data_IF_654758629564
#
_entry.id   IF_654758629564
#
_cell.length_a   1.000
_cell.length_b   1.000
_cell.length_c   1.000
_cell.angle_alpha   90.00
_cell.angle_beta   90.00
_cell.angle_gamma   90.00
#
_symmetry.space_group_name_H-M   'P 1'
#
loop_
_entity.id
_entity.type
_entity.pdbx_description
1 polymer ?
#
# COMPACT_ATOMS: atom_id res chain seq x y z
N UNK A 1 -8.15 9.43 0.45
CA UNK A 1 -8.70 8.21 -0.36
C UNK A 1 -7.66 6.96 -0.53
N UNK A 2 -6.10 7.52 -0.69
CA UNK A 2 -4.94 6.94 -0.90
C UNK A 2 -4.79 5.47 0.70
N UNK A 3 -5.11 6.34 1.95
CA UNK A 3 -4.43 5.93 2.86
C UNK A 3 -4.50 4.39 3.10
N UNK A 4 -3.50 3.50 3.10
CA UNK A 4 -3.97 2.34 3.60
C UNK A 4 -3.64 2.15 4.74
N UNK A 5 -4.78 0.80 5.55
CA UNK A 5 -4.63 0.01 6.97
C UNK A 5 -4.07 -1.17 6.71
N UNK A 6 -2.41 -0.79 7.14
CA UNK A 6 -1.49 -1.80 7.06
C UNK A 6 -1.92 -3.45 7.96
N UNK A 7 -2.06 -2.73 9.48
CA UNK A 7 -2.69 -3.89 10.18
C UNK A 7 -3.93 -2.61 11.26
N UNK A 8 -4.46 -3.40 11.71
CA UNK A 8 -5.67 -3.49 12.96
C UNK A 8 -6.14 -4.40 13.03
N UNK A 9 -5.21 -5.20 15.03
CA UNK A 9 -5.62 -6.14 15.31
C UNK A 9 -6.27 -5.23 16.52
N UNK A 10 -7.06 -6.57 17.48
CA UNK A 10 -7.43 -6.09 18.95
C UNK A 10 -5.79 -5.66 19.84
N UNK A 11 -6.32 -5.08 20.75
CA UNK A 11 -5.03 -4.78 21.15
C UNK A 11 -4.94 -5.66 22.67
N UNK A 12 -6.22 -6.27 23.61
CA UNK A 12 -6.73 -7.53 24.26
C UNK A 12 -7.09 -8.87 23.17
N UNK A 13 -6.17 -9.14 22.99
CA UNK A 13 -6.32 -10.98 22.60
C UNK A 13 -7.34 -11.93 23.23
N UNK A 14 -6.80 -11.33 24.57
CA UNK A 14 -7.36 -12.34 25.70
C UNK A 14 -9.09 -12.36 26.11
N UNK A 15 -9.53 -11.01 25.95
CA UNK A 15 -10.97 -10.97 25.91
C UNK A 15 -11.77 -10.92 24.70
N UNK A 16 -13.19 -11.71 24.90
CA UNK A 16 -14.31 -12.03 23.95
C UNK A 16 -14.65 -10.85 23.06
N UNK A 17 -14.26 -9.31 23.71
CA UNK A 17 -15.08 -8.34 23.87
C UNK A 17 -13.99 -7.35 23.19
N UNK A 18 -12.71 -7.27 22.86
CA UNK A 18 -11.87 -6.72 22.46
C UNK A 18 -12.52 -6.25 21.09
N UNK A 19 -12.23 -5.15 20.36
CA UNK A 19 -11.87 -4.09 18.93
C UNK A 19 -11.01 -4.29 18.81
N UNK A 20 -11.17 -3.55 17.25
CA UNK A 20 -9.71 -3.29 17.15
C UNK A 20 -9.01 -1.77 16.99
N UNK A 21 -8.46 -1.80 17.07
CA UNK A 21 -7.79 -0.01 17.91
C UNK A 21 -8.52 0.98 16.97
N UNK A 22 -8.41 1.17 15.76
CA UNK A 22 -8.77 1.74 14.68
C UNK A 22 -10.45 1.20 14.59
N UNK A 23 -11.24 2.64 13.93
CA UNK A 23 -11.17 3.83 14.32
C UNK A 23 -10.87 4.13 16.13
N UNK A 24 -10.48 5.39 16.16
CA UNK A 24 -10.24 5.54 17.32
C UNK A 24 -11.11 6.76 17.79
N UNK A 25 -11.77 6.06 19.29
CA UNK A 25 -12.82 6.58 20.18
C UNK A 25 -11.96 8.41 20.70
N UNK A 26 -13.46 9.16 19.92
CA UNK A 26 -13.39 10.70 19.82
C UNK A 26 -13.51 11.05 21.81
N UNK A 27 -13.68 10.03 22.45
CA UNK A 27 -12.88 10.30 24.01
C UNK A 27 -11.87 9.87 24.41
N UNK A 28 -11.34 9.58 23.62
CA UNK A 28 -9.75 8.79 24.24
C UNK A 28 -8.55 9.96 24.20
N UNK A 29 -8.06 9.68 25.27
CA UNK A 29 -6.69 11.09 25.48
C UNK A 29 -5.62 11.01 24.70
N UNK A 30 -4.94 11.45 23.89
CA UNK A 30 -4.18 11.24 23.23
C UNK A 30 -2.80 11.64 23.09
N UNK A 31 -1.86 11.00 22.77
CA UNK A 31 0.01 11.57 22.56
C UNK A 31 -0.17 11.53 21.39
N UNK A 32 0.55 12.46 20.98
CA UNK A 32 1.51 12.61 19.41
C UNK A 32 2.71 12.48 19.33
N UNK A 33 3.65 11.45 18.76
CA UNK A 33 4.62 11.47 19.39
C UNK A 33 5.52 10.89 17.75
N UNK A 34 6.84 11.20 17.69
CA UNK A 34 7.74 11.10 16.68
C UNK A 34 8.41 12.27 15.66
N UNK A 35 8.90 11.90 14.76
CA UNK A 35 9.37 13.11 14.22
C UNK A 35 8.65 13.59 12.75
N UNK A 36 7.65 12.98 12.46
CA UNK A 36 6.55 13.60 11.33
C UNK A 36 5.11 14.08 12.22
N UNK A 37 5.09 14.12 13.36
CA UNK A 37 4.21 14.43 13.89
C UNK A 37 3.02 15.65 13.78
N UNK A 38 4.18 16.43 13.60
CA UNK A 38 3.49 18.27 12.62
C UNK A 38 4.22 18.40 11.20
N UNK A 39 4.42 17.19 10.38
CA UNK A 39 4.89 17.18 9.24
C UNK A 39 4.35 18.31 8.18
N UNK A 40 4.83 19.16 7.54
CA UNK A 40 4.16 19.89 6.61
C UNK A 40 4.64 20.00 5.29
N UNK A 41 6.26 19.82 5.23
CA UNK A 41 6.97 20.00 3.98
C UNK A 41 7.05 18.36 3.76
N UNK A 42 7.53 17.09 4.71
CA UNK A 42 7.58 16.02 4.77
C UNK A 42 6.34 15.25 3.48
N UNK A 43 4.96 15.43 3.67
CA UNK A 43 4.34 15.09 3.54
C UNK A 43 3.97 15.57 1.95
N UNK A 44 5.10 16.17 1.11
CA UNK A 44 4.88 16.31 -0.03
C UNK A 44 6.20 16.49 -0.91
N UNK A 45 5.56 15.19 -1.92
CA UNK A 45 7.13 14.13 -2.51
C UNK A 45 7.47 15.90 -3.17
N UNK A 46 9.80 15.70 -3.42
CA UNK A 46 10.12 16.50 -4.62
C UNK A 46 9.51 16.27 -6.08
N UNK A 47 9.05 15.61 -6.70
CA UNK A 47 8.16 16.11 -7.51
C UNK A 47 6.47 16.63 -7.33
N UNK A 48 6.60 18.27 -7.44
CA UNK A 48 5.50 18.48 -6.81
C UNK A 48 5.59 20.02 -7.91
N UNK A 49 4.08 20.82 -7.68
CA UNK A 49 4.34 22.09 -8.17
C UNK A 49 4.47 23.38 -7.04
N UNK A 50 3.53 23.96 -7.56
CA UNK A 50 4.11 25.33 -6.52
C UNK A 50 3.08 24.88 -5.25
N UNK A 51 3.86 24.93 -4.55
CA UNK A 51 3.47 25.02 -2.86
C UNK A 51 3.18 25.45 -2.05
N UNK A 52 2.00 25.57 -1.14
CA UNK A 52 2.00 26.66 -0.25
C UNK A 52 1.97 26.49 1.26
N UNK A 53 3.35 26.09 1.62
CA UNK A 53 3.73 25.17 2.71
C UNK A 53 2.74 26.16 4.19
N UNK A 54 2.13 27.26 3.74
CA UNK A 54 1.64 27.82 4.72
C UNK A 54 0.20 27.59 5.09
N UNK A 55 -0.70 26.92 3.67
CA UNK A 55 -1.69 26.38 3.86
C UNK A 55 -1.94 24.53 4.24
N UNK A 56 -0.33 24.23 4.06
CA UNK A 56 -0.68 22.29 4.38
C UNK A 56 -0.53 22.26 5.91
N UNK A 57 -2.07 21.28 6.08
CA UNK A 57 -2.52 20.83 7.35
C UNK A 57 -1.55 19.76 8.07
N UNK A 58 -0.49 20.07 9.24
CA UNK A 58 -0.16 18.59 9.45
C UNK A 58 -0.75 18.55 10.29
N UNK A 59 -0.29 17.06 10.69
CA UNK A 59 -1.11 16.20 11.63
C UNK A 59 -1.50 16.81 13.05
N UNK A 60 -0.68 17.25 13.42
CA UNK A 60 -0.61 17.85 14.74
C UNK A 60 -1.72 18.64 14.77
N UNK A 61 -1.68 20.18 13.54
CA UNK A 61 -3.04 20.68 13.71
C UNK A 61 -4.34 20.42 13.48
N UNK A 62 -4.22 19.39 12.96
CA UNK A 62 -5.86 18.61 12.64
C UNK A 62 -6.05 17.72 14.02
N UNK A 63 -5.43 17.22 14.06
CA UNK A 63 -5.55 15.88 15.38
C UNK A 63 -5.40 16.97 16.40
N UNK A 64 -5.19 17.90 17.02
CA UNK A 64 -5.05 18.65 17.71
C UNK A 64 -6.40 19.54 18.37
N UNK A 65 -6.67 20.15 17.19
CA UNK A 65 -8.57 21.07 17.16
C UNK A 65 -9.26 19.81 16.80
N UNK A 66 -9.35 18.92 16.76
CA UNK A 66 -10.27 17.65 16.81
C UNK A 66 -10.23 17.41 17.99
N UNK A 67 -9.02 16.99 18.83
CA UNK A 67 -9.13 16.35 20.31
C UNK A 67 -9.27 17.31 21.05
N UNK A 68 -8.72 18.33 21.19
CA UNK A 68 -9.20 19.49 21.75
C UNK A 68 -8.07 19.42 23.58
N UNK A 69 -8.85 19.55 24.67
CA UNK A 69 -8.29 19.58 25.43
C UNK A 69 -7.33 18.21 26.05
N UNK A 70 -8.33 16.85 24.84
CA UNK A 70 -7.93 15.60 25.48
C UNK A 70 -6.33 15.01 24.85
N UNK A 71 -5.83 16.33 24.14
CA UNK A 71 -4.58 16.15 23.74
C UNK A 71 -3.75 16.03 24.77
N UNK A 72 -2.88 15.01 25.51
CA UNK A 72 -2.55 14.79 26.51
C UNK A 72 -0.42 16.22 25.88
N UNK A 73 -0.27 15.59 24.96
CA UNK A 73 0.81 16.69 24.70
C UNK A 73 1.03 16.02 23.20
N UNK A 74 2.56 16.47 23.02
CA UNK A 74 3.34 16.16 21.56
C UNK A 74 5.13 15.73 22.22
N UNK A 75 5.34 14.65 21.56
CA UNK A 75 6.53 14.74 21.49
C UNK A 75 7.90 14.22 19.90
N UNK A 76 8.77 14.98 19.27
CA UNK A 76 9.06 14.05 18.49
C UNK A 76 9.90 13.23 18.95
N UNK A 77 10.27 12.82 20.36
CA UNK A 77 11.22 11.79 20.87
C UNK A 77 12.37 11.73 19.71
N UNK A 78 12.82 12.08 18.50
CA UNK A 78 13.85 12.11 18.06
C UNK A 78 14.65 13.30 17.98
N UNK A 79 15.86 13.75 17.96
CA UNK A 79 16.34 15.06 17.74
C UNK A 79 17.59 14.87 16.81
N UNK A 80 17.39 15.56 15.59
CA UNK A 80 18.61 15.37 14.64
C UNK A 80 19.95 16.07 15.50
N UNK A 81 21.08 15.53 14.68
CA UNK A 81 22.43 15.90 14.98
C UNK A 81 22.71 17.70 14.24
N UNK A 82 21.95 17.95 13.71
CA UNK A 82 22.18 19.22 12.85
C UNK A 82 20.88 20.38 13.59
N UNK A 83 21.11 21.05 14.84
CA UNK A 83 20.81 22.13 15.13
C UNK A 83 19.69 23.41 14.18
N UNK A 84 19.82 22.76 13.24
CA UNK A 84 19.00 23.78 11.89
C UNK A 84 17.90 23.37 11.57
N UNK A 85 17.46 21.75 12.31
CA UNK A 85 15.93 21.36 11.93
C UNK A 85 14.76 21.68 13.50
N UNK A 86 13.81 22.85 12.85
CA UNK A 86 13.17 23.05 13.90
C UNK A 86 12.11 22.15 14.51
N UNK A 87 11.79 21.10 14.07
CA UNK A 87 10.47 20.11 13.78
C UNK A 87 11.01 18.86 14.49
N UNK A 88 12.15 18.74 14.73
CA UNK A 88 12.97 17.43 15.31
C UNK A 88 13.40 16.37 13.53
N UNK A 89 14.54 16.33 13.85
CA UNK A 89 15.28 15.58 12.56
C UNK A 89 14.06 14.39 12.61
N UNK A 90 13.96 14.15 11.43
CA UNK A 90 13.77 12.72 10.61
C UNK A 90 15.00 11.48 10.87
N UNK A 91 15.94 11.78 10.65
CA UNK A 91 17.02 10.86 11.38
C UNK A 91 17.10 10.31 12.21
N UNK A 92 16.87 10.91 13.42
CA UNK A 92 16.34 10.18 15.14
C UNK A 92 17.95 9.29 14.95
N UNK A 93 18.90 10.27 15.18
CA UNK A 93 20.05 10.12 15.30
C UNK A 93 20.45 10.13 17.03
N UNK A 94 19.84 10.88 17.92
CA UNK A 94 19.82 10.99 19.10
C UNK A 94 18.13 11.04 19.52
N UNK A 95 18.64 9.83 21.30
CA UNK A 95 17.41 9.25 21.48
C UNK A 95 16.85 10.17 22.91
N UNK A 96 17.72 11.18 23.45
CA UNK A 96 17.64 11.80 24.41
C UNK A 96 16.07 12.31 24.36
N UNK A 97 15.40 12.30 23.56
CA UNK A 97 13.96 12.99 23.72
C UNK A 97 12.95 11.55 23.61
N UNK A 98 13.34 10.25 23.96
CA UNK A 98 13.02 9.33 23.96
C UNK A 98 11.66 9.32 25.49
N UNK A 99 12.68 9.55 26.36
CA UNK A 99 11.83 9.92 27.92
C UNK A 99 10.56 10.89 28.13
N UNK A 100 10.88 12.19 27.43
CA UNK A 100 9.33 12.55 27.29
C UNK A 100 8.22 11.85 26.18
N UNK A 101 8.39 11.61 25.34
CA UNK A 101 7.85 10.53 24.46
C UNK A 101 7.23 9.31 25.15
N UNK A 102 8.04 9.06 25.75
CA UNK A 102 7.39 7.68 26.91
C UNK A 102 6.76 7.79 28.08
N UNK A 103 6.74 8.88 28.44
CA UNK A 103 5.94 9.64 29.44
C UNK A 103 4.82 10.09 28.99
N UNK A 104 4.30 10.73 27.98
CA UNK A 104 3.21 11.21 27.59
C UNK A 104 2.24 9.90 26.88
N UNK A 105 3.25 9.01 26.68
CA UNK A 105 2.64 7.27 26.19
C UNK A 105 1.84 6.83 27.42
N UNK A 106 2.32 6.91 28.42
CA UNK A 106 1.74 6.27 30.02
C UNK A 106 0.72 7.74 30.30
N UNK A 107 0.46 8.48 30.09
CA UNK A 107 -0.37 9.17 30.32
C UNK A 107 -1.84 9.31 29.91
N UNK A 108 -1.05 8.93 28.45
CA UNK A 108 -2.32 8.76 27.07
C UNK A 108 -3.24 7.77 27.41
N UNK A 109 -4.64 7.88 26.53
CA UNK A 109 -5.51 6.47 26.05
C UNK A 109 -4.68 6.08 24.98
N UNK A 110 -4.33 6.06 24.23
CA UNK A 110 -3.87 6.44 23.24
C UNK A 110 -2.71 7.11 22.53
N UNK A 111 -1.13 5.88 22.35
CA UNK A 111 -0.02 6.21 21.69
C UNK A 111 -0.47 6.95 19.77
N UNK A 112 -0.02 7.69 19.26
CA UNK A 112 0.11 7.70 17.98
C UNK A 112 1.40 8.69 17.84
N UNK A 113 1.92 7.40 16.86
CA UNK A 113 3.27 7.19 16.20
C UNK A 113 4.04 7.58 14.88
N UNK A 114 3.86 8.89 14.67
CA UNK A 114 4.40 9.61 13.29
C UNK A 114 5.87 9.17 13.11
N UNK A 115 6.30 7.94 12.41
CA UNK A 115 7.49 8.19 11.79
C UNK A 115 7.49 7.84 10.03
N UNK A 116 8.79 8.32 9.47
CA UNK A 116 8.69 7.57 7.97
C UNK A 116 10.16 8.41 7.39
N UNK A 117 10.50 9.05 5.92
CA UNK A 117 11.37 9.45 5.43
C UNK A 117 10.49 10.89 5.03
N UNK A 118 12.00 11.64 4.94
CA UNK A 118 11.94 12.78 4.24
C UNK A 118 12.06 12.98 2.85
N UNK A 119 11.43 13.71 2.07
CA UNK A 119 11.37 14.41 0.49
C UNK A 119 12.60 15.11 0.39
N UNK A 120 13.69 14.86 -0.33
CA UNK A 120 14.27 16.13 -1.01
C UNK A 120 15.70 16.59 0.11
N UNK A 121 16.26 17.34 -0.59
CA UNK A 121 17.76 17.61 -0.21
C UNK A 121 17.73 18.33 1.23
N UNK A 122 18.12 17.43 2.03
CA UNK A 122 18.89 17.85 3.37
C UNK A 122 20.27 17.87 2.85
N UNK A 123 20.79 18.97 3.46
CA UNK A 123 22.50 19.02 3.62
C UNK A 123 23.18 18.28 4.47
N UNK A 124 24.20 17.05 3.95
CA UNK A 124 25.01 16.34 5.06
C UNK A 124 23.92 15.45 5.67
N UNK A 125 22.80 14.81 5.45
CA UNK A 125 22.28 13.81 6.31
C UNK A 125 22.63 12.34 5.60
N UNK A 126 23.11 11.82 6.68
CA UNK A 126 24.13 10.21 6.27
C UNK A 126 23.15 8.84 6.56
N UNK A 127 21.84 9.41 7.30
CA UNK A 127 21.09 8.70 8.27
C UNK A 127 19.96 8.03 7.00
N UNK A 128 20.38 8.15 5.89
CA UNK A 128 19.18 7.36 4.96
C UNK A 128 17.52 7.37 5.32
N UNK A 129 17.74 8.89 5.76
CA UNK A 129 16.21 9.20 5.96
C UNK A 129 15.46 9.75 5.02
N UNK A 130 16.48 10.42 4.34
CA UNK A 130 15.81 11.24 2.79
C UNK A 130 15.72 10.16 1.47
N UNK A 131 14.93 10.86 0.78
CA UNK A 131 14.38 9.95 -0.64
C UNK A 131 14.42 11.47 -1.44
N UNK A 132 14.95 11.00 -2.50
CA UNK A 132 15.46 12.22 -3.55
C UNK A 132 16.20 11.44 -4.55
N UNK A 133 16.18 12.49 -6.08
CA UNK A 133 16.11 11.96 -7.16
C UNK A 133 17.77 12.06 -7.03
N UNK A 134 18.54 11.10 -7.89
CA UNK A 134 19.44 10.81 -7.68
C UNK A 134 20.65 10.19 -6.59
N UNK A 135 19.55 9.45 -5.36
CA UNK A 135 20.06 9.72 -4.22
C UNK A 135 19.20 8.46 -3.29
N UNK A 136 19.53 7.23 -3.69
CA UNK A 136 18.79 5.99 -3.38
C UNK A 136 19.24 5.48 -2.27
N UNK A 137 18.30 4.98 -1.32
CA UNK A 137 18.67 4.17 -0.06
C UNK A 137 19.42 3.51 -0.09
N UNK A 138 20.44 2.77 1.30
CA UNK A 138 21.15 1.83 1.33
C UNK A 138 20.15 0.83 2.21
N UNK A 139 19.56 1.12 2.62
CA UNK A 139 18.79 0.32 4.00
C UNK A 139 16.79 0.15 3.34
N UNK A 140 16.44 -0.52 3.59
CA UNK A 140 15.22 -0.48 3.28
C UNK A 140 13.96 0.03 4.73
N UNK A 141 14.52 -0.41 6.24
CA UNK A 141 14.07 -0.26 7.66
C UNK A 141 13.65 1.56 7.47
N UNK A 142 13.34 1.72 8.77
CA UNK A 142 13.13 3.32 9.27
C UNK A 142 14.46 3.57 9.65
N UNK A 143 14.48 4.89 9.26
CA UNK A 143 15.93 5.62 9.62
C UNK A 143 16.20 5.69 10.99
N UNK A 144 17.83 6.06 11.44
CA UNK A 144 18.17 5.96 12.44
C UNK A 144 17.41 5.28 13.91
N UNK A 145 17.29 5.57 15.01
CA UNK A 145 16.26 5.37 16.04
C UNK A 145 14.82 5.24 15.92
N UNK A 146 13.98 5.27 14.56
CA UNK A 146 12.72 5.54 14.42
C UNK A 146 12.10 4.60 15.25
N UNK A 147 12.55 3.18 14.84
CA UNK A 147 12.15 1.84 15.22
C UNK A 147 11.88 1.38 16.58
N UNK A 148 13.64 2.04 17.14
CA UNK A 148 13.69 1.88 18.41
C UNK A 148 12.47 2.72 19.51
N UNK A 149 12.44 4.16 18.89
CA UNK A 149 10.85 4.83 19.86
C UNK A 149 9.70 4.30 19.23
N UNK A 150 9.49 3.52 18.52
CA UNK A 150 7.98 3.31 18.05
C UNK A 150 8.13 1.81 19.66
N UNK A 151 9.30 0.76 19.69
CA UNK A 151 9.34 0.32 20.59
C UNK A 151 9.28 0.25 22.27
N UNK A 152 9.76 1.83 22.55
CA UNK A 152 9.73 2.34 24.28
C UNK A 152 8.57 3.11 24.23
N UNK A 153 7.74 3.41 22.93
CA UNK A 153 6.19 3.95 22.89
C UNK A 153 5.37 2.81 22.91
N UNK A 154 5.28 2.00 22.58
CA UNK A 154 4.60 -0.01 22.35
C UNK A 154 4.96 -0.26 23.76
N UNK A 155 6.23 -0.69 24.40
CA UNK A 155 6.10 -0.59 26.07
C UNK A 155 5.68 0.15 27.13
N UNK A 156 5.30 1.37 26.91
CA UNK A 156 4.73 2.17 27.54
C UNK A 156 3.44 2.30 27.37
N UNK A 157 2.86 2.00 26.24
CA UNK A 157 1.29 1.93 25.99
C UNK A 157 0.81 0.69 24.82
N UNK A 158 0.19 -0.25 25.43
CA UNK A 158 0.29 -0.89 24.05
C UNK A 158 -1.02 -0.71 23.07
N UNK A 159 -1.47 0.12 23.72
CA UNK A 159 -2.56 0.85 22.27
C UNK A 159 -1.66 2.17 21.59
N UNK A 160 -0.74 2.10 20.93
CA UNK A 160 -0.28 2.42 19.89
C UNK A 160 -0.77 2.31 18.71
N UNK A 161 -1.00 3.34 17.54
CA UNK A 161 -1.04 3.44 16.23
C UNK A 161 0.57 3.85 15.70
N UNK A 162 0.75 3.61 14.45
CA UNK A 162 2.03 4.03 13.83
C UNK A 162 1.61 4.69 12.82
N UNK A 163 1.61 5.67 12.35
CA UNK A 163 1.35 6.20 10.86
C UNK A 163 2.88 6.73 10.41
N UNK A 164 2.86 5.85 8.89
CA UNK A 164 3.76 6.11 8.21
C UNK A 164 3.69 7.21 7.21
N UNK A 165 4.46 8.20 7.12
CA UNK A 165 5.17 8.85 6.33
C UNK A 165 6.17 8.78 5.37
N UNK A 166 6.01 9.05 3.67
CA UNK A 166 7.30 8.21 2.98
C UNK A 166 7.01 7.56 1.38
N UNK A 167 7.52 7.83 0.39
CA UNK A 167 7.78 7.54 -0.61
C UNK A 167 8.02 5.63 -0.75
N UNK A 168 8.80 5.67 -0.31
CA UNK A 168 9.72 4.14 -0.37
C UNK A 168 9.14 3.06 0.40
N UNK A 169 9.02 1.83 0.04
CA UNK A 169 8.68 1.07 0.82
C UNK A 169 9.69 0.65 1.94
N UNK A 170 8.94 0.49 3.31
CA UNK A 170 9.55 0.34 4.25
C UNK A 170 9.18 -1.09 5.30
N UNK A 171 10.45 -1.54 5.06
CA UNK A 171 10.44 -2.74 6.11
C UNK A 171 10.96 -2.83 7.56
N UNK A 172 9.27 -3.09 8.05
CA UNK A 172 9.38 -2.39 9.69
C UNK A 172 8.87 -4.02 10.30
N UNK A 173 9.49 -5.10 9.94
CA UNK A 173 9.37 -6.44 10.85
C UNK A 173 8.85 -6.49 12.27
N UNK A 174 9.50 -5.65 13.32
CA UNK A 174 9.33 -5.83 14.32
C UNK A 174 8.12 -5.13 14.72
N UNK A 175 7.62 -3.77 14.06
CA UNK A 175 6.50 -2.98 13.75
C UNK A 175 5.36 -3.85 13.32
N UNK A 176 5.45 -4.68 12.46
CA UNK A 176 3.98 -5.56 12.40
C UNK A 176 4.20 -6.38 12.85
N UNK A 177 4.96 -7.05 13.69
CA UNK A 177 5.05 -8.25 14.82
C UNK A 177 3.80 -7.80 15.60
N UNK A 178 4.74 -6.63 16.34
CA UNK A 178 4.18 -6.39 17.77
C UNK A 178 3.14 -4.98 17.85
N UNK A 179 2.95 -4.15 17.03
CA UNK A 179 2.05 -2.63 17.37
C UNK A 179 0.37 -3.13 16.65
N UNK A 180 -0.44 -2.90 17.33
CA UNK A 180 -1.58 -3.13 16.96
C UNK A 180 -2.27 -2.77 15.63
N UNK A 181 -1.88 -1.28 15.29
CA UNK A 181 -2.23 -0.51 14.14
C UNK A 181 -1.44 0.32 13.57
N UNK A 182 -1.14 0.04 12.13
CA UNK A 182 -0.54 0.73 11.37
C UNK A 182 -1.29 0.76 10.13
N UNK A 183 -1.26 2.48 9.85
CA UNK A 183 -1.59 3.12 8.89
C UNK A 183 -0.85 3.74 7.79
N UNK A 184 -0.38 3.57 6.31
CA UNK A 184 0.48 3.92 5.46
C UNK A 184 -0.33 5.41 5.01
N UNK A 185 -0.06 6.57 5.15
CA UNK A 185 0.15 7.72 4.44
C UNK A 185 0.34 8.25 3.01
N UNK A 186 1.29 7.49 2.63
CA UNK A 186 2.24 7.77 2.06
C UNK A 186 3.39 9.14 1.74
N UNK A 187 2.84 9.99 0.94
CA UNK A 187 3.29 11.46 0.63
C UNK A 187 1.69 12.25 0.41
N UNK A 188 1.10 12.60 1.35
CA UNK A 188 -0.48 12.63 1.14
C UNK A 188 -0.97 13.86 0.88
N UNK A 189 0.29 14.97 0.57
CA UNK A 189 -0.01 16.11 -0.33
C UNK A 189 -0.56 17.40 1.00
N UNK A 190 -0.81 18.46 0.99
CA UNK A 190 -1.45 19.91 1.46
C UNK A 190 -2.03 19.75 2.65
N UNK A 191 -3.09 18.65 2.04
CA UNK A 191 -4.47 18.23 2.73
C UNK A 191 -3.82 16.97 3.89
N UNK A 192 -2.65 16.37 4.00
CA UNK A 192 -2.12 15.22 4.39
C UNK A 192 -2.64 14.94 6.03
N UNK A 193 -2.66 16.22 6.67
CA UNK A 193 -3.07 16.22 8.28
C UNK A 193 -5.03 15.58 7.98
N UNK A 194 -5.68 16.34 7.43
CA UNK A 194 -6.94 16.16 7.70
C UNK A 194 -7.44 14.86 6.97
N UNK A 195 -6.61 14.38 5.69
CA UNK A 195 -6.68 12.62 5.62
C UNK A 195 -6.27 11.53 6.18
N UNK A 196 -5.17 12.26 7.10
CA UNK A 196 -4.77 11.31 8.15
C UNK A 196 -5.93 10.92 9.27
N UNK A 197 -6.02 12.42 9.64
CA UNK A 197 -6.94 12.26 11.02
C UNK A 197 -8.52 11.70 10.74
N UNK A 198 -8.96 12.22 9.64
CA UNK A 198 -10.09 11.33 9.19
C UNK A 198 -10.17 9.92 9.07
N UNK A 199 -8.89 9.32 8.38
CA UNK A 199 -8.97 7.98 8.23
C UNK A 199 -8.57 7.26 10.17
N UNK A 200 -7.92 8.04 10.88
CA UNK A 200 -7.72 7.58 12.21
C UNK A 200 -8.97 7.50 12.71
N UNK A 201 -10.04 8.19 12.54
CA UNK A 201 -11.30 8.70 13.59
C UNK A 201 -12.71 8.21 12.66
N UNK A 202 -12.27 7.16 11.79
CA UNK A 202 -13.74 6.81 10.94
C UNK A 202 -14.58 7.59 10.42
N UNK A 203 -13.97 8.56 9.86
CA UNK A 203 -14.92 9.54 8.99
C UNK A 203 -15.32 8.91 7.68
N UNK A 204 -14.18 8.42 7.19
CA UNK A 204 -14.08 7.20 6.41
C UNK A 204 -13.38 5.85 6.25
N UNK A 205 -13.62 4.98 5.89
CA UNK A 205 -13.15 3.49 5.69
C UNK A 205 -11.74 3.28 4.82
N UNK A 206 -10.39 3.27 5.44
CA UNK A 206 -9.74 2.98 4.24
C UNK A 206 -9.94 2.36 3.37
N UNK A 207 -9.63 2.66 2.21
CA UNK A 207 -9.67 1.68 0.81
C UNK A 207 -8.16 1.36 0.30
N UNK A 208 -7.49 1.99 0.18
CA UNK A 208 -6.20 1.94 -0.32
C UNK A 208 -5.34 0.48 -0.55
N UNK A 209 -4.51 0.78 -1.59
CA UNK A 209 -3.76 -0.72 -1.75
C UNK A 209 -2.53 -0.33 -1.97
N UNK A 210 -1.51 -1.29 -1.73
CA UNK A 210 -0.09 -1.17 -2.12
C UNK A 210 -0.14 -1.58 -3.14
N UNK A 211 0.73 -0.57 -3.81
CA UNK A 211 0.70 -0.42 -5.24
C UNK A 211 2.37 -1.04 -5.39
N UNK A 212 3.05 -1.93 -4.72
CA UNK A 212 4.46 -2.53 -4.74
C UNK A 212 4.12 -3.91 -3.45
N UNK A 213 4.72 -4.68 -3.78
CA UNK A 213 5.00 -5.66 -2.61
C UNK A 213 6.18 -4.75 -1.50
N UNK A 214 5.81 -5.36 -0.33
CA UNK A 214 7.32 -4.44 1.08
C UNK A 214 8.07 -5.69 0.99
N UNK A 215 9.32 -6.23 0.80
CA UNK A 215 10.43 -7.25 0.81
C UNK A 215 10.65 -7.05 2.40
N UNK A 216 11.22 -7.79 2.93
CA UNK A 216 12.06 -8.21 4.42
C UNK A 216 13.24 -7.54 3.75
N UNK A 217 13.72 -6.90 4.91
CA UNK A 217 15.48 -6.05 4.63
C UNK A 217 16.71 -6.56 4.48
N UNK A 218 16.09 -7.82 4.64
CA UNK A 218 17.44 -8.82 3.78
C UNK A 218 17.35 -8.78 2.36
N UNK A 219 16.07 -8.22 1.77
CA UNK A 219 16.32 -8.00 -0.03
C UNK A 219 17.80 -7.34 -0.49
N UNK A 220 18.53 -6.34 0.29
CA UNK A 220 19.06 -5.21 -0.18
C UNK A 220 20.72 -6.23 -0.07
N UNK A 221 20.54 -7.31 0.70
CA UNK A 221 22.12 -8.36 0.72
C UNK A 221 21.81 -9.34 -0.34
N UNK A 222 20.55 -9.46 -0.63
CA UNK A 222 20.37 -10.54 -1.69
C UNK A 222 20.70 -10.58 -3.00
N UNK A 223 20.47 -8.93 -3.41
CA UNK A 223 20.94 -8.91 -4.79
C UNK A 223 21.61 -6.99 -5.10
N UNK A 224 22.13 -6.96 -6.00
CA UNK A 224 23.16 -6.59 -6.60
C UNK A 224 21.89 -5.17 -7.45
N UNK A 225 22.20 -4.15 -7.09
CA UNK A 225 20.92 -2.91 -7.72
C UNK A 225 21.52 -3.42 -9.26
N UNK A 226 22.55 -3.71 -9.91
CA UNK A 226 22.86 -3.79 -11.35
C UNK A 226 22.51 -4.93 -11.76
N UNK A 227 21.62 -5.64 -11.29
CA UNK A 227 20.88 -7.07 -11.52
C UNK A 227 20.02 -6.96 -12.02
N UNK A 228 20.09 -6.79 -13.53
CA UNK A 228 18.73 -6.63 -14.27
C UNK A 228 17.98 -7.94 -14.54
N UNK A 229 18.00 -8.90 -13.92
CA UNK A 229 17.03 -10.34 -14.35
C UNK A 229 16.08 -10.21 -13.16
N UNK A 230 14.75 -10.30 -13.55
CA UNK A 230 13.95 -10.19 -12.55
C UNK A 230 13.77 -11.83 -12.05
N UNK A 231 14.04 -12.72 -12.57
CA UNK A 231 13.85 -13.99 -12.06
C UNK A 231 14.60 -14.56 -11.42
N UNK A 232 15.92 -14.04 -11.53
CA UNK A 232 17.49 -14.65 -10.47
C UNK A 232 16.86 -14.71 -9.42
N UNK A 233 17.77 -15.65 -8.45
CA UNK A 233 18.13 -15.24 -7.24
C UNK A 233 16.42 -15.21 -6.11
N UNK A 234 16.03 -15.48 -6.40
CA UNK A 234 14.24 -15.68 -6.22
C UNK A 234 13.60 -14.57 -6.11
N UNK A 235 13.92 -13.99 -7.87
CA UNK A 235 13.48 -13.05 -7.81
C UNK A 235 12.79 -11.49 -7.76
N UNK A 236 12.30 -10.89 -8.14
CA UNK A 236 11.91 -9.61 -7.64
C UNK A 236 10.43 -8.94 -8.70
N UNK A 237 9.88 -7.66 -8.02
CA UNK A 237 8.96 -7.70 -7.92
C UNK A 237 7.58 -8.23 -7.96
N UNK A 238 6.36 -8.03 -7.54
CA UNK A 238 5.14 -8.98 -7.48
C UNK A 238 4.70 -10.37 -8.06
N UNK A 239 5.35 -10.07 -9.67
CA UNK A 239 5.62 -11.02 -10.92
C UNK A 239 6.41 -12.45 -10.57
N UNK A 240 7.25 -11.81 -9.84
CA UNK A 240 8.57 -13.11 -9.78
C UNK A 240 9.18 -13.48 -8.37
N UNK A 241 8.93 -12.33 -7.61
CA UNK A 241 9.46 -12.40 -5.98
C UNK A 241 8.78 -13.56 -5.38
N UNK A 242 9.94 -14.99 -5.15
CA UNK A 242 9.27 -16.25 -4.81
C UNK A 242 9.93 -16.39 -2.82
N UNK A 243 9.92 -15.46 -2.59
CA UNK A 243 10.19 -15.12 -1.49
C UNK A 243 8.88 -14.82 -0.19
N UNK A 244 9.03 -14.59 1.11
CA UNK A 244 8.01 -14.01 1.46
C UNK A 244 7.97 -12.78 2.23
N UNK A 245 6.94 -11.88 1.36
CA UNK A 245 7.32 -10.26 2.01
C UNK A 245 6.28 -9.75 3.08
N UNK A 246 6.93 -8.89 3.44
CA UNK A 246 6.18 -8.45 4.81
C UNK A 246 4.66 -8.13 4.27
N UNK A 247 4.30 -7.04 3.40
CA UNK A 247 3.21 -7.50 2.47
C UNK A 247 2.81 -7.37 1.26
N UNK A 248 2.00 -8.38 0.85
CA UNK A 248 1.91 -8.27 -0.85
C UNK A 248 1.41 -7.25 -1.41
N UNK A 249 1.54 -7.20 -2.96
CA UNK A 249 1.11 -6.40 -3.66
C UNK A 249 -0.49 -5.95 -3.75
N UNK A 250 -0.92 -5.21 -3.51
CA UNK A 250 -2.44 -5.24 -3.61
C UNK A 250 -3.15 -5.31 -2.00
N UNK A 251 -2.21 -5.43 -1.04
CA UNK A 251 -2.76 -5.81 0.28
C UNK A 251 -3.33 -4.05 0.64
N UNK A 252 -4.45 -4.44 1.62
CA UNK A 252 -4.71 -3.08 2.62
C UNK A 252 -6.22 -3.83 3.23
N UNK A 253 -6.39 -3.37 4.39
CA UNK A 253 -7.18 -3.76 5.27
C UNK A 253 -8.27 -2.06 4.95
N UNK A 254 -9.87 -2.87 5.31
CA UNK A 254 -10.53 -1.61 5.47
C UNK A 254 -11.51 -1.84 6.87
N UNK A 255 -12.14 -0.66 7.54
CA UNK A 255 -13.08 -1.09 8.81
C UNK A 255 -14.22 -2.03 8.48
N UNK A 256 -14.33 -2.55 7.31
CA UNK A 256 -15.26 -3.60 6.64
C UNK A 256 -15.09 -4.45 6.21
N UNK A 257 -16.13 -5.42 5.74
CA UNK A 257 -15.17 -6.48 4.95
C UNK A 257 -16.26 -6.98 3.88
N UNK A 258 -15.62 -7.50 2.79
CA UNK A 258 -16.12 -7.63 1.67
C UNK A 258 -16.12 -9.20 0.94
N UNK A 259 -17.87 -9.46 0.26
CA UNK A 259 -17.42 -10.57 -0.51
C UNK A 259 -17.34 -9.99 -1.99
N UNK A 260 -16.88 -11.25 -2.90
CA UNK A 260 -16.62 -11.22 -4.38
C UNK A 260 -17.61 -12.04 -4.93
N UNK A 261 -18.13 -12.25 -5.74
CA UNK A 261 -18.68 -13.34 -6.86
C UNK A 261 -18.44 -12.68 -8.78
N UNK A 262 -18.24 -13.72 -8.98
CA UNK A 262 -18.49 -13.72 -10.41
C UNK A 262 -19.67 -14.24 -10.84
N UNK A 263 -20.30 -12.72 -11.44
CA UNK A 263 -21.90 -12.98 -11.75
C UNK A 263 -21.86 -13.14 -13.31
N UNK A 264 -21.13 -13.37 -14.03
CA UNK A 264 -20.85 -14.47 -15.65
C UNK A 264 -20.20 -15.10 -15.60
N UNK A 265 -20.10 -15.83 -16.68
CA UNK A 265 -19.64 -17.19 -16.64
C UNK A 265 -18.45 -17.33 -15.81
N UNK A 266 -18.03 -18.55 -14.92
CA UNK A 266 -17.02 -18.82 -14.43
C UNK A 266 -16.15 -19.28 -15.63
N UNK A 267 -16.47 -19.86 -16.33
CA UNK A 267 -15.17 -20.21 -17.53
C UNK A 267 -15.69 -19.92 -18.78
N UNK A 268 -14.78 -18.95 -19.43
CA UNK A 268 -14.64 -18.22 -20.53
C UNK A 268 -13.59 -18.95 -21.63
N UNK A 269 -14.54 -19.35 -22.60
CA UNK A 269 -13.67 -19.81 -23.57
C UNK A 269 -13.69 -18.92 -24.89
N UNK A 270 -12.36 -18.43 -25.09
CA UNK A 270 -11.98 -17.22 -26.20
C UNK A 270 -10.77 -17.81 -27.12
N UNK A 271 -10.98 -17.33 -28.28
CA UNK A 271 -9.94 -17.58 -29.77
C UNK A 271 -8.90 -16.71 -29.00
N UNK A 272 -7.95 -16.94 -29.05
CA UNK A 272 -6.43 -16.27 -29.73
C UNK A 272 -6.80 -14.83 -30.96
N UNK A 273 -7.35 -15.47 -31.94
CA UNK A 273 -8.03 -14.67 -32.54
C UNK A 273 -8.71 -13.15 -32.12
N UNK A 274 -9.78 -13.90 -31.49
CA UNK A 274 -10.77 -12.73 -30.82
C UNK A 274 -9.79 -11.85 -29.83
N UNK A 275 -8.90 -11.88 -29.09
CA UNK A 275 -8.34 -11.13 -28.18
C UNK A 275 -7.13 -10.42 -29.17
N UNK A 276 -6.43 -10.65 -30.03
CA UNK A 276 -5.80 -10.11 -31.00
C UNK A 276 -6.41 -9.00 -31.62
N UNK A 277 -8.05 -9.34 -32.15
CA UNK A 277 -8.89 -8.40 -33.26
C UNK A 277 -9.63 -7.61 -32.34
N UNK A 278 -9.86 -7.72 -31.06
CA UNK A 278 -10.23 -6.92 -30.23
C UNK A 278 -9.35 -5.63 -29.60
N UNK A 279 -8.06 -6.04 -29.63
CA UNK A 279 -7.06 -5.09 -29.29
C UNK A 279 -6.71 -4.24 -30.32
N UNK A 280 -6.69 -4.48 -31.65
CA UNK A 280 -6.56 -3.75 -33.10
C UNK A 280 -7.36 -2.70 -32.81
N UNK A 281 -8.45 -3.17 -32.55
CA UNK A 281 -10.08 -2.13 -32.98
C UNK A 281 -10.29 -1.33 -31.29
N UNK A 282 -9.78 -1.71 -30.34
CA UNK A 282 -9.56 -0.84 -29.13
C UNK A 282 -8.97 0.14 -29.25
N UNK A 283 -7.75 0.04 -29.76
CA UNK A 283 -6.53 1.47 -29.57
C UNK A 283 -7.30 1.81 -31.05
N UNK A 284 -7.93 2.17 -31.81
CA UNK A 284 -8.76 2.59 -32.88
C UNK A 284 -9.72 3.25 -32.12
N UNK A 285 -10.63 2.57 -31.54
CA UNK A 285 -12.34 3.26 -30.98
C UNK A 285 -11.67 3.89 -29.67
N UNK A 286 -10.45 3.88 -28.71
CA UNK A 286 -10.43 5.25 -28.32
C UNK A 286 -10.72 4.68 -26.94
N UNK A 287 -10.58 2.84 -26.65
CA UNK A 287 -11.16 2.04 -25.43
C UNK A 287 -12.68 2.05 -25.17
N UNK A 288 -13.57 1.96 -25.81
CA UNK A 288 -14.75 2.18 -26.25
C UNK A 288 -15.27 0.92 -26.42
N UNK A 289 -14.59 -0.14 -26.05
CA UNK A 289 -14.91 -1.71 -26.76
C UNK A 289 -14.65 -2.42 -25.29
N UNK A 290 -15.63 -3.70 -24.79
CA UNK A 290 -15.44 -4.46 -23.64
C UNK A 290 -14.37 -5.39 -24.08
N UNK A 291 -13.30 -5.91 -23.88
CA UNK A 291 -12.87 -7.40 -24.15
C UNK A 291 -13.37 -8.24 -24.31
N UNK A 292 -13.42 -9.62 -25.26
CA UNK A 292 -14.21 -10.53 -24.73
C UNK A 292 -13.68 -11.47 -24.25
N UNK A 293 -12.80 -11.29 -23.22
CA UNK A 293 -12.07 -11.53 -22.05
C UNK A 293 -12.17 -11.11 -20.71
N UNK A 294 -13.49 -10.83 -20.65
CA UNK A 294 -14.26 -9.90 -19.41
C UNK A 294 -14.98 -10.55 -18.38
N UNK A 295 -15.30 -10.06 -17.22
CA UNK A 295 -15.67 -10.55 -16.55
C UNK A 295 -16.62 -9.78 -15.81
N UNK A 296 -17.81 -10.06 -15.11
CA UNK A 296 -18.60 -8.84 -14.28
C UNK A 296 -18.30 -9.48 -12.96
N UNK A 297 -18.27 -8.99 -12.28
CA UNK A 297 -18.30 -8.81 -10.39
C UNK A 297 -18.65 -8.50 -9.76
N UNK A 298 -19.66 -9.50 -9.14
CA UNK A 298 -20.92 -8.49 -8.15
C UNK A 298 -19.56 -8.37 -6.38
N UNK A 299 -19.57 -6.85 -6.19
CA UNK A 299 -19.06 -6.65 -4.55
C UNK A 299 -20.09 -6.26 -3.85
N UNK A 300 -20.18 -6.56 -2.36
CA UNK A 300 -21.12 -6.59 -1.68
C UNK A 300 -20.19 -6.39 0.03
N UNK A 301 -20.61 -5.25 0.83
CA UNK A 301 -20.23 -4.84 1.89
C UNK A 301 -20.50 -5.75 2.43
N UNK A 302 -20.15 -6.58 3.38
CA UNK A 302 -20.45 -7.77 4.27
C UNK A 302 -20.16 -7.80 5.75
N UNK A 303 -19.44 -6.02 6.07
CA UNK A 303 -19.60 -5.67 7.38
C UNK A 303 -20.06 -4.62 7.78
N UNK A 304 -20.01 -3.81 8.98
CA UNK A 304 -21.25 -2.82 9.70
C UNK A 304 -20.55 -1.56 9.53
N UNK A 305 -19.97 -1.11 8.09
CA UNK A 305 -19.21 0.45 8.34
C UNK A 305 -19.45 0.76 6.86
N UNK A 306 -19.60 1.91 6.06
CA UNK A 306 -20.19 2.72 4.92
C UNK A 306 -18.62 2.88 4.54
N UNK A 307 -18.29 1.82 3.27
CA UNK A 307 -17.20 1.77 2.79
C UNK A 307 -17.11 1.97 1.33
N UNK A 308 -15.98 2.20 0.55
CA UNK A 308 -15.71 2.05 -0.47
C UNK A 308 -14.82 1.01 -0.96
N UNK A 309 -14.32 -0.01 -1.67
CA UNK A 309 -13.99 -0.90 -2.15
C UNK A 309 -12.97 -0.36 -3.50
N UNK A 310 -11.56 -0.80 -3.48
CA UNK A 310 -11.02 -1.17 -4.41
C UNK A 310 -10.21 -3.00 -5.64
N UNK A 311 -11.33 -3.34 -5.85
CA UNK A 311 -11.52 -4.49 -6.35
C UNK A 311 -10.18 -4.80 -7.54
N UNK A 312 -9.30 -5.75 -6.93
CA UNK A 312 -8.24 -5.84 -8.31
C UNK A 312 -8.74 -7.32 -8.93
N UNK A 313 -8.32 -7.74 -10.45
CA UNK A 313 -8.16 -8.60 -10.92
C UNK A 313 -7.04 -9.14 -11.74
N UNK A 314 -6.36 -10.43 -11.31
CA UNK A 314 -5.26 -10.96 -10.80
C UNK A 314 -5.37 -11.90 -11.88
N UNK A 315 -4.53 -12.02 -12.81
CA UNK A 315 -4.56 -13.42 -14.35
C UNK A 315 -3.02 -14.06 -13.84
N UNK A 316 -3.26 -15.38 -13.39
CA UNK A 316 -1.73 -16.28 -13.46
C UNK A 316 -2.09 -17.78 -14.66
N UNK A 317 -0.82 -18.03 -15.09
CA UNK A 317 -0.25 -19.07 -15.90
C UNK A 317 0.24 -19.78 -16.02
N UNK A 318 0.24 -21.27 -16.27
CA UNK A 318 1.42 -22.64 -15.79
C UNK A 318 2.27 -22.51 -17.01
N UNK A 319 1.95 -21.23 -18.24
CA UNK A 319 2.88 -21.34 -19.50
C UNK A 319 4.64 -20.89 -18.37
N UNK A 320 5.79 -21.59 -19.28
CA UNK A 320 6.82 -21.78 -18.67
C UNK A 320 7.46 -20.21 -18.52
N UNK A 321 7.11 -19.32 -19.58
CA UNK A 321 7.38 -17.58 -19.76
C UNK A 321 6.63 -17.25 -19.26
N UNK A 322 5.41 -17.60 -18.32
CA UNK A 322 4.64 -16.56 -17.42
C UNK A 322 5.87 -16.27 -16.16
N UNK A 323 4.76 -14.70 -15.67
CA UNK A 323 5.20 -14.76 -13.83
C UNK A 323 4.97 -15.79 -13.38
N UNK A 324 5.80 -16.28 -12.70
CA UNK A 324 5.53 -17.09 -11.50
C UNK A 324 4.52 -16.76 -10.47
N UNK A 325 4.01 -15.80 -10.59
CA UNK A 325 3.03 -15.08 -10.06
C UNK A 325 1.67 -14.68 -10.28
N UNK A 326 0.82 -14.35 -9.72
CA UNK A 326 0.04 -13.53 -10.42
C UNK A 326 0.20 -12.26 -11.37
N UNK A 327 -0.49 -11.71 -12.02
CA UNK A 327 -0.53 -10.46 -12.57
C UNK A 327 -1.94 -9.60 -12.61
N UNK A 328 -1.62 -8.39 -12.00
CA UNK A 328 -2.14 -7.42 -12.25
C UNK A 328 -3.42 -7.06 -13.56
N UNK A 329 -4.29 -7.03 -13.72
CA UNK A 329 -4.87 -6.98 -15.34
C UNK A 329 -6.09 -5.68 -15.56
N UNK A 330 -6.73 -5.60 -14.46
CA UNK A 330 -7.66 -4.43 -14.37
C UNK A 330 -7.85 -4.56 -13.30
N UNK A 331 -8.06 -3.04 -12.35
CA UNK A 331 -8.97 -2.62 -11.26
C UNK A 331 -9.96 -1.96 -11.24
N UNK A 332 -11.42 -1.98 -10.23
CA UNK A 332 -12.28 -0.94 -9.90
C UNK A 332 -12.45 -0.55 -8.52
N UNK A 333 -12.32 1.09 -8.39
CA UNK A 333 -13.20 1.66 -7.06
C UNK A 333 -14.40 1.52 -6.72
N UNK A 334 -15.31 1.21 -6.26
CA UNK A 334 -16.55 1.08 -5.54
C UNK A 334 -17.14 1.47 -4.70
N UNK A 335 -18.11 1.98 -4.64
CA UNK A 335 -18.87 3.03 -3.38
C UNK A 335 -19.12 3.99 -3.24
N UNK A 336 -19.28 4.53 -2.05
CA UNK A 336 -18.89 4.20 -0.92
C UNK A 336 -20.54 3.25 -1.03
N UNK A 337 -20.52 1.72 -0.39
CA UNK A 337 -21.45 0.78 -0.38
C UNK A 337 -21.51 0.99 1.05
N UNK A 338 -23.00 0.61 1.35
CA UNK A 338 -23.89 0.47 3.21
C UNK A 338 -23.24 -1.09 3.30
N UNK A 339 -23.91 -1.19 4.82
CA UNK A 339 -23.69 -2.56 5.25
C UNK A 339 -24.67 -3.55 4.20
N UNK A 340 -23.92 -4.31 3.71
CA UNK A 340 -24.84 -5.48 3.09
C UNK A 340 -25.70 -4.95 1.51
N UNK A 341 -25.05 -3.45 0.88
CA UNK A 341 -25.11 -3.10 -0.73
C UNK A 341 -24.15 -3.94 -1.36
N UNK A 342 -24.68 -4.27 -2.75
CA UNK A 342 -23.74 -4.74 -3.62
C UNK A 342 -23.74 -3.82 -4.85
N UNK A 343 -22.82 -4.33 -5.37
CA UNK A 343 -22.70 -3.26 -6.77
C UNK A 343 -22.11 -4.77 -7.90
N UNK A 344 -22.10 -4.22 -9.15
CA UNK A 344 -21.06 -4.83 -10.18
C UNK A 344 -20.37 -4.49 -10.89
N UNK A 345 -18.99 -4.51 -11.20
CA UNK A 345 -17.57 -3.76 -12.00
C UNK A 345 -17.80 -5.05 -12.66
N UNK A 346 -17.29 -4.35 -13.86
CA UNK A 346 -16.64 -5.13 -14.94
C UNK A 346 -15.27 -5.10 -15.24
N UNK A 347 -14.17 -5.91 -15.26
CA UNK A 347 -13.04 -6.07 -15.52
C UNK A 347 -12.68 -6.61 -16.63
N UNK A 348 -11.54 -6.51 -17.30
CA UNK A 348 -11.08 -6.95 -18.69
C UNK A 348 -9.98 -7.65 -18.60
N UNK A 349 -9.17 -8.65 -19.71
CA UNK A 349 -8.25 -9.08 -19.44
C UNK A 349 -7.73 -8.21 -20.71
N UNK A 350 -6.81 -7.37 -20.98
CA UNK A 350 -5.90 -7.24 -22.12
C UNK A 350 -5.27 -8.39 -22.60
N UNK A 351 -5.44 -7.70 -24.11
CA UNK A 351 -4.15 -8.49 -24.65
C UNK A 351 -2.45 -8.91 -24.25
N UNK A 352 -2.32 -7.71 -23.96
CA UNK A 352 -0.71 -7.11 -23.43
C UNK A 352 -0.44 -8.27 -22.15
N UNK A 353 -1.33 -8.29 -21.18
CA UNK A 353 -1.61 -9.17 -19.73
C UNK A 353 -1.46 -10.17 -20.35
N UNK A 354 -2.13 -11.29 -21.42
CA UNK A 354 -2.72 -12.06 -21.76
C UNK A 354 -1.28 -12.89 -22.72
N UNK A 355 -0.29 -11.94 -23.30
CA UNK A 355 0.67 -12.21 -23.77
C UNK A 355 1.87 -12.65 -23.28
N UNK A 356 3.04 -13.27 -23.68
CA UNK A 356 4.04 -13.98 -22.89
C UNK A 356 5.41 -13.59 -23.94
N UNK A 357 6.52 -12.59 -23.27
CA UNK A 357 7.56 -12.50 -23.58
C UNK A 357 8.49 -14.37 -23.83
N UNK A 358 8.93 -14.37 -24.94
CA UNK A 358 10.14 -15.90 -24.82
C UNK A 358 11.40 -14.78 -25.06
N UNK A 359 12.25 -16.04 -24.47
CA UNK A 359 13.55 -15.66 -24.20
C UNK A 359 14.18 -14.75 -25.82
N UNK A 360 13.68 -15.25 -26.43
CA UNK A 360 14.04 -14.35 -28.02
C UNK A 360 13.38 -13.25 -28.06
N UNK A 361 12.62 -12.51 -27.19
CA UNK A 361 11.84 -11.00 -27.29
C UNK A 361 11.05 -11.22 -28.28
N UNK A 362 10.14 -12.49 -27.81
CA UNK A 362 9.07 -12.44 -29.33
C UNK A 362 7.79 -12.28 -28.27
N UNK A 363 7.14 -11.60 -28.19
CA UNK A 363 5.31 -11.44 -27.41
C UNK A 363 4.33 -11.52 -28.06
N UNK A 364 3.88 -13.10 -27.82
CA UNK A 364 2.95 -13.68 -28.09
C UNK A 364 1.80 -14.09 -27.30
N UNK A 365 0.65 -14.29 -27.54
CA UNK A 365 -0.35 -14.66 -26.82
C UNK A 365 -0.87 -15.96 -26.90
N UNK A 366 -0.49 -16.48 -26.13
CA UNK A 366 -0.15 -18.55 -26.02
C UNK A 366 -2.19 -19.25 -25.52
N UNK A 367 -2.29 -20.07 -26.74
CA UNK A 367 -3.32 -21.25 -25.81
C UNK A 367 -3.16 -21.87 -24.86
N UNK A 368 -4.06 -21.91 -23.99
CA UNK A 368 -4.09 -22.52 -22.72
C UNK A 368 -5.25 -22.26 -21.67
N UNK A 369 -4.90 -22.41 -20.53
CA UNK A 369 -5.71 -22.30 -19.02
C UNK A 369 -5.23 -21.02 -18.46
N UNK A 370 -5.60 -20.07 -18.24
CA UNK A 370 -5.63 -19.08 -17.30
C UNK A 370 -6.25 -18.85 -16.43
N UNK A 371 -5.72 -18.86 -14.82
CA UNK A 371 -6.59 -18.70 -13.58
C UNK A 371 -6.75 -17.46 -13.60
N UNK A 372 -8.03 -16.67 -13.19
CA UNK A 372 -8.60 -15.46 -12.65
C UNK A 372 -8.84 -15.15 -11.36
N UNK A 373 -8.57 -14.33 -10.36
CA UNK A 373 -9.26 -14.02 -9.23
C UNK A 373 -9.26 -12.40 -9.28
N UNK A 374 -10.38 -12.30 -8.62
CA UNK A 374 -10.59 -11.04 -7.98
C UNK A 374 -11.18 -10.84 -6.68
N UNK A 375 -10.72 -9.81 -6.12
CA UNK A 375 -11.17 -8.84 -4.92
C UNK A 375 -9.95 -8.51 -4.06
N UNK A 376 -9.97 -8.11 -2.63
CA UNK A 376 -8.62 -7.35 -2.17
C UNK A 376 -7.87 -8.23 -0.98
N UNK A 377 -6.88 -8.03 -1.45
CA UNK A 377 -5.89 -8.71 -0.61
C UNK A 377 -5.68 -8.23 1.02
N UNK A 378 -5.58 -9.21 2.07
CA UNK A 378 -5.34 -8.48 3.11
C UNK A 378 -5.84 -8.57 4.00
N UNK A 379 -7.46 -9.13 3.81
CA UNK A 379 -7.79 -9.66 4.94
C UNK A 379 -8.46 -11.02 4.80
N UNK A 380 -8.19 -11.93 5.94
CA UNK A 380 -8.48 -13.63 6.43
C UNK A 380 -9.99 -13.43 5.70
N UNK A 381 -11.02 -12.76 5.76
CA UNK A 381 -12.61 -12.51 5.89
C UNK A 381 -12.90 -12.17 4.39
N UNK A 382 -12.00 -11.56 3.60
CA UNK A 382 -11.90 -11.30 1.96
C UNK A 382 -11.60 -12.29 1.24
N UNK A 383 -12.77 -13.47 0.58
CA UNK A 383 -12.66 -14.71 0.05
C UNK A 383 -12.32 -14.21 -1.22
N UNK A 384 -11.15 -13.94 -1.58
CA UNK A 384 -11.12 -14.05 -3.79
C UNK A 384 -12.24 -14.58 -4.06
N UNK A 385 -12.90 -13.97 -4.96
CA UNK A 385 -13.44 -15.25 -6.23
C UNK A 385 -12.42 -15.57 -7.31
N UNK A 386 -12.86 -16.53 -7.91
CA UNK A 386 -12.38 -17.43 -8.88
C UNK A 386 -12.48 -17.47 -9.94
N UNK A 387 -12.23 -17.12 -10.99
CA UNK A 387 -12.82 -17.80 -12.33
C UNK A 387 -12.00 -18.64 -13.46
N UNK A 388 -11.96 -19.07 -14.72
CA UNK A 388 -10.92 -19.63 -15.41
C UNK A 388 -10.88 -18.89 -16.90
N UNK A 389 -10.06 -18.97 -17.60
CA UNK A 389 -10.21 -18.12 -18.93
C UNK A 389 -9.26 -19.32 -19.80
N UNK A 390 -10.03 -19.82 -20.66
CA UNK A 390 -9.53 -21.18 -21.85
C UNK A 390 -9.53 -20.33 -23.05
N UNK A 391 -8.13 -19.83 -23.71
CA UNK A 391 -7.57 -19.82 -25.14
C UNK A 391 -7.63 -20.57 -25.34
N UNK A 392 -8.19 -20.99 -26.59
CA UNK A 392 -8.27 -21.87 -27.62
C UNK A 392 -7.56 -21.44 -28.97
N UNK A 393 -7.04 -22.00 -30.13
CA UNK A 393 -6.71 -21.48 -31.33
C UNK A 393 -5.22 -21.62 -30.82
N UNK A 394 -4.57 -21.23 -32.27
CA UNK A 394 -3.03 -21.43 -32.09
C UNK A 394 -2.00 -20.00 -31.54
N UNK A 395 -0.76 -19.69 -31.31
CA UNK A 395 -0.22 -18.93 -30.79
C UNK A 395 -0.11 -17.94 -31.66
N UNK A 396 -0.14 -16.55 -31.30
CA UNK A 396 -0.20 -15.58 -31.89
C UNK A 396 0.82 -14.59 -31.76
N UNK A 397 1.70 -14.06 -32.46
CA UNK A 397 2.59 -13.34 -31.95
C UNK A 397 2.18 -11.79 -32.57
N UNK A 398 2.38 -11.44 -30.89
CA UNK A 398 1.85 -9.76 -31.20
C UNK A 398 2.83 -8.60 -31.73
N UNK A 399 4.17 -8.95 -30.78
CA UNK A 399 5.02 -8.06 -31.19
C UNK A 399 6.75 -8.81 -31.02
N UNK A 400 7.34 -8.51 -32.00
CA UNK A 400 9.15 -9.00 -31.79
C UNK A 400 10.17 -7.71 -31.90
N UNK A 401 10.53 -7.77 -30.93
CA UNK A 401 12.17 -6.81 -30.39
C UNK A 401 12.60 -7.15 -31.24
N UNK A 402 13.17 -8.60 -32.33
CA UNK A 402 14.12 -8.65 -33.32
C UNK A 402 13.44 -7.12 -34.52
N UNK A 403 12.14 -7.21 -34.37
CA UNK A 403 11.87 -6.33 -35.75
C UNK A 403 12.48 -4.66 -35.72
N UNK A 404 12.84 -4.42 -34.16
CA UNK A 404 13.16 -2.73 -34.22
C UNK A 404 15.26 -3.15 -34.20
N UNK A 405 15.57 -3.94 -34.87
CA UNK A 405 16.99 -3.66 -35.07
C UNK A 405 17.32 -3.92 -36.72
N UNK A 406 15.98 -3.61 -37.29
CA UNK A 406 16.07 -3.34 -39.07
C UNK A 406 15.67 -2.11 -39.00
#
# INVERSE_FOLDING_TARGET
QGMILLKNDNVDSSSSSSSPLLPLNPSDKIALIGPHFNATEDMISIYHGDVRLAQTHSPYQIISKRVGEKLIGYAPGCVGSDGDDPDGSTSCLDTSGFSDAVKLAKEADVAIVFVGLTPGQMKNDSSDAREDEGWDRHITTLPGHQEALIQAVYAANPKTVVVLIHGAPLSIEWTKENVPSILDAHYPGELGGDAIASALYGDYSPAGRLTTLVYPKDIVNARNISDMCLRCKGGITYKYYTGKPLWEFGFGLSYTTFSFEVSSPKKLIVSTDAIVEHDQVYYQSKGEMKSPAGYNVKVTNTGNVNSECSVLGFVSSDHNDAPVNKELFDFARVGPLKPGESTIVHLSLPATVLSIVDKDGVQSILPGKYNVEFGVHGSAESVPATAQLILNGNSKEIFSFKSLKQ
#
